data_IF_037726699822
#
_entry.id   IF_037726699822
#
_cell.length_a   1.000
_cell.length_b   1.000
_cell.length_c   1.000
_cell.angle_alpha   90.00
_cell.angle_beta   90.00
_cell.angle_gamma   90.00
#
_symmetry.space_group_name_H-M   'P 1'
#
loop_
_entity.id
_entity.type
_entity.pdbx_description
1 polymer ?
#
# COMPACT_ATOMS: atom_id res chain seq x y z
N UNK A 1 5.51 -4.90 -6.54
CA UNK A 1 4.24 -3.90 -6.20
C UNK A 1 4.73 -2.50 -6.35
N UNK A 2 3.63 -1.80 -6.27
CA UNK A 2 3.72 -0.36 -6.46
C UNK A 2 3.99 0.45 -5.37
N UNK A 3 5.05 1.50 -5.54
CA UNK A 3 5.08 2.26 -4.12
C UNK A 3 4.37 3.74 -4.96
N UNK A 4 4.10 4.32 -3.57
CA UNK A 4 3.01 5.65 -3.32
C UNK A 4 3.91 6.54 -3.42
N UNK A 5 3.67 7.83 -3.45
CA UNK A 5 4.84 8.23 -3.13
C UNK A 5 3.62 10.21 -2.56
N UNK A 6 2.10 9.96 -2.27
CA UNK A 6 1.16 10.68 -1.55
C UNK A 6 0.66 11.52 -2.89
N UNK A 7 0.78 10.99 -3.68
CA UNK A 7 0.35 11.88 -5.35
C UNK A 7 0.17 10.44 -6.30
N UNK A 8 0.67 9.69 -6.27
CA UNK A 8 0.45 8.93 -7.05
C UNK A 8 -0.99 7.76 -6.74
N UNK A 9 -1.44 7.46 -8.33
CA UNK A 9 -2.28 6.61 -7.91
C UNK A 9 -2.50 5.70 -8.82
N UNK A 10 -3.47 4.37 -8.83
CA UNK A 10 -4.17 3.68 -9.60
C UNK A 10 -5.68 3.98 -9.87
N UNK A 11 -5.96 3.89 -11.35
CA UNK A 11 -7.25 3.93 -11.57
C UNK A 11 -7.70 2.64 -12.23
N UNK A 12 -8.44 2.13 -11.44
CA UNK A 12 -9.91 1.06 -12.05
C UNK A 12 -10.88 1.44 -11.98
N UNK A 13 -11.14 0.09 -13.24
CA UNK A 13 -12.91 0.31 -13.10
C UNK A 13 -14.07 0.29 -11.92
N UNK A 14 -14.76 1.30 -11.78
CA UNK A 14 -16.07 0.96 -10.77
C UNK A 14 -15.81 -0.74 -10.24
N UNK A 15 -16.04 0.24 -9.01
CA UNK A 15 -16.51 -1.18 -8.39
C UNK A 15 -17.81 -2.09 -8.51
N UNK A 16 -18.24 -3.06 -8.63
CA UNK A 16 -19.38 -3.90 -8.84
C UNK A 16 -19.72 -4.12 -7.12
N UNK A 17 -20.20 -3.06 -6.55
CA UNK A 17 -20.50 -3.47 -4.86
C UNK A 17 -21.96 -3.39 -4.73
N UNK A 18 -22.68 -3.30 -5.33
CA UNK A 18 -23.61 -2.90 -5.26
C UNK A 18 -24.78 -3.75 -3.89
N UNK A 19 -24.87 -4.63 -3.35
CA UNK A 19 -25.80 -5.36 -2.15
C UNK A 19 -24.26 -5.97 -1.31
N UNK A 20 -22.91 -6.11 -1.65
CA UNK A 20 -21.93 -6.83 -1.15
C UNK A 20 -20.52 -5.59 -1.50
N UNK A 21 -19.49 -5.81 -1.06
CA UNK A 21 -18.27 -5.52 -1.06
C UNK A 21 -17.31 -6.02 0.02
N UNK A 22 -16.04 -6.43 -0.62
CA UNK A 22 -14.98 -7.03 0.10
C UNK A 22 -13.85 -6.53 -0.63
N UNK A 23 -13.55 -5.43 0.61
CA UNK A 23 -11.86 -5.77 0.12
C UNK A 23 -10.94 -6.03 1.08
N UNK A 24 -10.11 -6.63 0.49
CA UNK A 24 -8.60 -6.76 1.40
C UNK A 24 -7.46 -6.19 0.75
N UNK A 25 -6.89 -6.17 1.65
CA UNK A 25 -4.91 -5.69 1.46
C UNK A 25 -4.18 -5.80 1.86
N UNK A 26 -2.85 -6.16 1.65
CA UNK A 26 -1.52 -5.76 2.84
C UNK A 26 -0.65 -4.65 2.26
N UNK A 27 -0.66 -3.35 2.68
CA UNK A 27 -0.19 -2.12 2.23
C UNK A 27 1.14 -2.06 3.99
N UNK A 28 2.57 -1.53 3.50
CA UNK A 28 3.67 -0.80 4.61
C UNK A 28 3.08 1.11 4.43
N UNK A 29 2.54 1.72 5.04
CA UNK A 29 2.31 2.91 5.27
C UNK A 29 3.35 3.98 5.88
N UNK A 30 4.36 4.71 5.20
CA UNK A 30 5.12 5.59 5.91
C UNK A 30 4.55 6.83 6.06
N UNK A 31 3.23 7.25 6.68
CA UNK A 31 2.38 8.56 6.87
C UNK A 31 1.63 7.76 7.72
N UNK A 32 0.95 8.77 8.20
CA UNK A 32 -0.29 8.82 9.56
C UNK A 32 -1.20 9.11 8.42
N UNK A 33 -1.41 9.68 8.02
CA UNK A 33 -2.39 10.56 6.81
C UNK A 33 -2.22 9.69 5.44
N UNK A 34 -2.94 9.39 4.57
CA UNK A 34 -3.19 8.78 3.54
C UNK A 34 -4.30 8.50 2.81
N UNK A 35 -4.80 8.81 1.15
CA UNK A 35 -5.84 7.91 0.52
C UNK A 35 -5.62 6.80 0.21
N UNK A 36 -6.40 5.84 0.63
CA UNK A 36 -5.99 4.35 0.72
C UNK A 36 -6.74 4.07 -0.94
N UNK A 37 -7.95 4.31 -0.57
CA UNK A 37 -9.08 4.30 -2.21
C UNK A 37 -10.30 4.83 -2.00
N UNK A 38 -11.07 5.45 -2.75
CA UNK A 38 -12.11 6.07 -3.25
C UNK A 38 -12.68 5.37 -4.49
N UNK A 39 -14.36 5.26 -4.62
CA UNK A 39 -14.97 5.37 -5.69
C UNK A 39 -16.44 5.97 -5.77
N UNK A 40 -16.39 6.95 -6.11
CA UNK A 40 -17.68 7.96 -6.11
C UNK A 40 -18.79 7.80 -6.54
N UNK A 41 -20.14 7.71 -6.48
CA UNK A 41 -20.81 8.13 -7.82
C UNK A 41 -20.86 9.09 -9.18
N UNK A 42 -20.17 10.53 -8.43
CA UNK A 42 -19.96 11.07 -9.25
C UNK A 42 -18.85 11.83 -8.87
N UNK A 43 -18.49 12.25 -10.13
CA UNK A 43 -17.05 13.34 -10.15
C UNK A 43 -17.01 14.50 -9.25
N UNK A 44 -18.00 15.25 -9.23
CA UNK A 44 -18.24 16.20 -8.02
C UNK A 44 -18.52 15.74 -6.87
N UNK A 45 -17.98 14.52 -6.21
CA UNK A 45 -18.26 13.67 -5.06
C UNK A 45 -19.57 13.79 -4.38
N UNK A 46 -20.66 13.91 -4.99
CA UNK A 46 -21.49 13.97 -4.40
C UNK A 46 -22.85 12.65 -4.91
N UNK A 47 -23.27 12.16 -3.86
CA UNK A 47 -24.23 10.68 -4.09
C UNK A 47 -23.02 10.07 -3.11
N UNK A 48 -24.06 8.68 -3.68
CA UNK A 48 -22.90 7.27 -2.97
C UNK A 48 -21.48 7.42 -3.06
N UNK A 49 -20.93 6.86 -2.07
CA UNK A 49 -19.51 6.45 -1.81
C UNK A 49 -19.01 5.86 -1.12
N UNK A 50 -17.59 4.86 -1.82
CA UNK A 50 -17.03 4.21 -0.80
C UNK A 50 -15.33 4.07 -0.02
N UNK A 51 -14.55 4.62 0.49
CA UNK A 51 -13.54 4.86 1.10
C UNK A 51 -12.71 4.00 2.44
N UNK A 52 -11.42 4.42 1.93
CA UNK A 52 -10.77 3.71 2.71
C UNK A 52 -9.58 4.48 2.81
N UNK A 53 -9.12 5.08 4.09
CA UNK A 53 -8.19 5.94 4.45
C UNK A 53 -7.19 5.51 5.80
N UNK A 54 -5.66 5.82 5.99
CA UNK A 54 -5.48 6.53 7.01
C UNK A 54 -5.84 7.56 7.95
N UNK A 55 -6.02 7.85 8.73
CA UNK A 55 -6.25 9.26 9.63
C UNK A 55 -5.63 9.37 10.93
N UNK A 56 -4.64 9.73 11.31
CA UNK A 56 -4.01 10.21 12.68
C UNK A 56 -3.54 8.48 12.81
N UNK A 57 -3.00 7.78 11.99
CA UNK A 57 -2.55 6.60 12.14
C UNK A 57 -3.67 5.26 12.17
N UNK A 58 -4.80 5.58 11.89
CA UNK A 58 -5.91 4.39 12.20
C UNK A 58 -6.41 4.31 10.81
N UNK A 59 -7.05 3.36 10.95
CA UNK A 59 -7.87 2.95 9.68
C UNK A 59 -9.22 3.20 9.45
N UNK A 60 -9.04 3.53 8.72
CA UNK A 60 -10.59 4.23 8.06
C UNK A 60 -11.45 3.65 6.93
N UNK A 61 -12.75 2.97 7.08
CA UNK A 61 -13.19 2.32 6.06
C UNK A 61 -15.06 3.50 6.20
N UNK A 62 -14.98 4.52 5.24
CA UNK A 62 -16.68 4.77 4.89
C UNK A 62 -17.19 4.46 4.19
N UNK A 63 -18.15 4.51 3.74
CA UNK A 63 -19.50 4.68 2.78
C UNK A 63 -20.50 5.07 2.96
N UNK A 64 -21.13 5.80 2.20
CA UNK A 64 -22.71 6.49 1.89
C UNK A 64 -23.25 5.75 1.02
N UNK A 65 -24.72 5.55 1.45
CA UNK A 65 -25.63 4.61 0.42
C UNK A 65 -26.84 5.92 -0.04
N UNK A 66 -26.58 7.32 0.34
CA UNK A 66 -27.49 8.12 0.04
C UNK A 66 -28.28 8.64 1.54
N UNK A 67 -28.10 8.07 2.44
CA UNK A 67 -28.73 8.33 3.89
C UNK A 67 -27.95 8.37 4.77
N UNK A 68 -27.16 8.75 5.12
CA UNK A 68 -26.07 8.75 5.68
C UNK A 68 -24.76 8.10 5.52
N UNK A 69 -23.73 8.85 5.90
CA UNK A 69 -22.43 8.36 6.30
C UNK A 69 -22.68 7.24 7.69
N UNK A 70 -21.34 6.19 6.97
CA UNK A 70 -20.83 5.62 8.39
C UNK A 70 -19.66 5.47 8.03
N UNK A 71 -19.02 5.88 9.53
CA UNK A 71 -17.44 5.46 9.80
C UNK A 71 -16.99 4.33 10.99
N UNK A 72 -16.34 3.19 10.26
CA UNK A 72 -15.52 2.16 10.85
C UNK A 72 -14.10 2.58 11.04
N UNK A 73 -13.87 3.10 12.42
CA UNK A 73 -12.36 3.49 12.52
C UNK A 73 -11.41 2.09 13.29
N UNK A 74 -10.57 1.71 12.92
CA UNK A 74 -9.71 0.64 13.89
C UNK A 74 -9.54 1.01 15.20
N UNK A 75 -8.97 0.32 15.87
CA UNK A 75 -9.08 0.24 17.55
C UNK A 75 -6.98 1.07 17.40
N UNK A 76 -7.09 0.31 17.01
CA UNK A 76 -5.08 0.77 17.31
C UNK A 76 -4.84 0.89 15.75
N UNK A 77 -3.36 1.79 15.81
CA UNK A 77 -2.99 2.91 15.07
C UNK A 77 -2.25 1.56 13.97
N UNK A 78 -1.60 1.71 13.23
CA UNK A 78 -0.94 1.33 12.21
C UNK A 78 0.97 1.64 12.56
N UNK A 79 1.74 0.56 12.36
CA UNK A 79 3.11 0.69 12.68
C UNK A 79 3.51 1.05 11.48
N UNK A 80 4.14 2.71 11.64
CA UNK A 80 4.58 3.17 10.36
C UNK A 80 6.27 2.17 10.13
N UNK A 81 6.44 1.48 8.55
CA UNK A 81 6.98 0.75 8.13
C UNK A 81 7.17 -0.91 8.15
N UNK A 82 5.95 -0.85 8.75
CA UNK A 82 5.94 -2.47 8.99
C UNK A 82 4.25 -2.68 7.79
N UNK A 83 4.27 -4.09 7.56
CA UNK A 83 3.15 -4.84 6.72
C UNK A 83 2.30 -4.76 7.48
N UNK A 84 0.55 -4.66 7.04
CA UNK A 84 -0.59 -4.96 7.72
C UNK A 84 -1.51 -5.11 6.78
N UNK A 85 -2.39 -5.98 7.31
CA UNK A 85 -3.59 -6.75 6.59
C UNK A 85 -4.89 -5.91 6.90
N UNK A 86 -5.38 -5.09 5.92
CA UNK A 86 -6.87 -4.83 6.27
C UNK A 86 -8.33 -5.64 5.06
N UNK A 87 -8.55 -5.42 6.21
CA UNK A 87 -10.32 -6.45 5.41
C UNK A 87 -11.07 -5.52 5.29
N UNK A 88 -12.01 -5.08 4.43
CA UNK A 88 -13.49 -3.98 4.90
C UNK A 88 -14.69 -4.79 4.09
N UNK A 89 -15.00 -5.22 4.74
CA UNK A 89 -16.11 -5.50 4.21
C UNK A 89 -17.49 -4.92 4.24
N UNK A 90 -18.80 -4.66 3.48
CA UNK A 90 -19.79 -4.77 3.50
C UNK A 90 -21.03 -5.39 3.29
N UNK A 91 -21.86 -5.69 3.58
CA UNK A 91 -23.05 -6.62 3.62
C UNK A 91 -24.13 -5.79 3.52
N UNK A 92 -25.24 -4.99 2.80
CA UNK A 92 -26.31 -4.30 2.64
C UNK A 92 -26.11 -2.93 3.34
N UNK A 93 -26.88 -2.99 4.49
CA UNK A 93 -26.57 -1.89 5.69
C UNK A 93 -24.82 -2.01 6.35
N UNK A 94 -24.77 -3.15 7.05
CA UNK A 94 -23.70 -3.87 7.49
C UNK A 94 -22.33 -3.57 7.28
N UNK A 95 -21.56 -3.01 8.02
CA UNK A 95 -20.42 -3.03 7.48
C UNK A 95 -19.24 -3.94 8.68
N UNK A 96 -17.68 -4.21 8.43
CA UNK A 96 -17.06 -4.53 9.41
C UNK A 96 -15.50 -4.42 8.45
N UNK A 97 -14.74 -3.91 9.46
CA UNK A 97 -13.14 -3.35 9.69
C UNK A 97 -12.37 -4.33 10.60
N UNK A 98 -11.76 -4.86 9.79
CA UNK A 98 -10.36 -5.52 10.61
C UNK A 98 -8.86 -5.32 9.90
N UNK A 99 -8.28 -5.21 10.99
CA UNK A 99 -6.69 -4.72 10.69
C UNK A 99 -5.76 -5.63 11.62
N UNK A 100 -4.81 -6.94 10.72
CA UNK A 100 -3.96 -7.84 11.35
C UNK A 100 -5.01 -9.08 11.93
N UNK A 101 -5.86 -9.06 11.24
CA UNK A 101 -6.68 -10.13 12.04
C UNK A 101 -7.33 -9.66 13.50
N UNK A 102 -6.77 -8.79 14.21
CA UNK A 102 -7.31 -8.32 15.87
C UNK A 102 -8.86 -7.37 15.37
N UNK A 103 -9.38 -7.33 16.89
CA UNK A 103 -10.32 -6.48 16.55
C UNK A 103 -11.70 -6.18 15.58
N UNK A 104 -12.42 -6.69 15.55
CA UNK A 104 -13.63 -6.34 14.47
C UNK A 104 -14.33 -4.93 14.53
N UNK A 105 -13.94 -3.95 14.20
CA UNK A 105 -15.17 -2.55 14.08
C UNK A 105 -16.14 -2.99 13.14
N UNK A 106 -17.37 -3.03 13.70
CA UNK A 106 -18.63 -3.23 13.25
C UNK A 106 -19.71 -1.86 13.00
N UNK A 107 -20.46 -2.11 12.37
CA UNK A 107 -21.85 -0.99 12.50
C UNK A 107 -22.58 -0.90 11.35
N UNK A 108 -23.62 -0.35 11.06
CA UNK A 108 -24.41 -0.29 9.81
C UNK A 108 -25.15 1.02 9.91
N UNK A 109 -25.12 1.40 8.38
CA UNK A 109 -25.85 2.47 7.93
C UNK A 109 -27.02 3.00 8.16
N UNK A 110 -27.39 4.15 8.51
CA UNK A 110 -28.52 4.42 9.10
C UNK A 110 -29.64 4.82 7.52
N UNK A 111 -30.88 5.13 7.56
CA UNK A 111 -32.03 4.77 6.58
C UNK A 111 -32.14 3.22 6.03
N UNK A 112 -33.10 3.57 4.99
CA UNK A 112 -33.67 2.10 4.41
C UNK A 112 -33.18 1.96 3.13
N UNK A 113 -32.23 2.27 2.48
CA UNK A 113 -31.70 2.61 1.47
C UNK A 113 -30.23 1.44 1.63
N UNK A 114 -29.88 0.23 1.30
CA UNK A 114 -29.39 -0.44 1.76
C UNK A 114 -28.22 -1.04 0.08
N UNK A 115 -28.45 -0.22 -1.21
CA UNK A 115 -26.95 -0.31 -1.89
C UNK A 115 -26.76 0.64 -2.36
N UNK A 116 -24.95 -0.11 -2.67
CA UNK A 116 -24.21 1.31 -3.42
C UNK A 116 -24.06 1.32 -4.82
N UNK A 117 -24.88 2.46 -4.82
CA UNK A 117 -24.78 2.97 -6.40
C UNK A 117 -23.56 3.85 -6.78
N UNK A 118 -22.58 3.07 -7.54
CA UNK A 118 -21.20 3.86 -7.95
C UNK A 118 -21.09 4.10 -9.51
N UNK A 119 -20.53 5.18 -9.81
CA UNK A 119 -20.73 5.72 -11.17
C UNK A 119 -19.17 5.97 -11.73
N UNK A 120 -18.58 6.27 -11.10
CA UNK A 120 -17.11 6.95 -11.14
C UNK A 120 -15.83 5.65 -11.15
N UNK A 121 -14.82 5.79 -11.50
CA UNK A 121 -13.58 5.43 -11.57
C UNK A 121 -13.26 4.67 -10.04
N UNK A 122 -12.84 3.74 -9.84
CA UNK A 122 -12.20 3.43 -8.42
C UNK A 122 -10.73 3.76 -8.44
N UNK A 123 -9.73 4.80 -7.46
CA UNK A 123 -9.20 5.15 -7.64
C UNK A 123 -8.06 4.42 -6.09
N UNK A 124 -7.03 3.88 -6.68
CA UNK A 124 -5.82 3.64 -5.19
C UNK A 124 -4.89 4.39 -5.24
N UNK A 125 -4.63 4.73 -3.88
CA UNK A 125 -3.57 5.87 -3.39
C UNK A 125 -3.82 7.68 -3.58
N UNK A 126 -4.77 8.00 -4.77
CA UNK A 126 -4.99 9.69 -4.68
C UNK A 126 -6.03 9.61 -5.50
N UNK A 127 -6.90 10.42 -5.43
CA UNK A 127 -7.72 10.82 -6.48
C UNK A 127 -7.22 12.22 -7.02
N UNK A 128 -7.17 12.30 -8.56
CA UNK A 128 -6.84 13.33 -9.31
C UNK A 128 -7.98 14.28 -9.09
N UNK A 129 -7.38 15.18 -9.38
CA UNK A 129 -8.82 16.79 -9.60
C UNK A 129 -8.20 17.35 -7.91
N UNK A 130 -9.22 18.61 -7.70
CA UNK A 130 -9.45 19.96 -6.84
C UNK A 130 -10.75 19.94 -6.31
N UNK A 131 -11.59 18.70 -6.28
CA UNK A 131 -13.02 18.46 -5.85
C UNK A 131 -12.95 18.35 -3.94
N UNK A 132 -13.18 19.49 -3.33
CA UNK A 132 -12.76 19.42 -2.13
C UNK A 132 -13.62 18.65 -1.44
N UNK A 133 -14.85 17.99 -1.84
CA UNK A 133 -16.02 17.29 -1.24
C UNK A 133 -15.65 15.89 -1.56
N UNK A 134 -15.12 15.55 -2.21
CA UNK A 134 -14.27 14.16 -2.30
C UNK A 134 -13.32 14.22 -0.98
N UNK A 135 -12.36 14.85 -1.18
CA UNK A 135 -11.88 15.04 0.50
C UNK A 135 -12.28 14.95 1.39
N UNK A 136 -13.90 15.98 1.70
CA UNK A 136 -13.90 16.12 2.99
C UNK A 136 -14.66 14.50 3.18
N UNK A 137 -15.09 14.00 2.01
CA UNK A 137 -15.79 12.56 2.11
C UNK A 137 -15.22 11.61 3.11
N UNK A 138 -13.61 11.76 2.39
CA UNK A 138 -12.62 10.84 2.82
C UNK A 138 -12.08 11.13 3.81
N UNK A 139 -12.13 12.03 4.03
CA UNK A 139 -11.70 12.84 5.86
C UNK A 139 -9.91 13.26 5.97
N UNK A 140 -9.39 13.16 4.59
CA UNK A 140 -7.79 13.18 4.48
C UNK A 140 -7.60 14.20 3.00
N UNK A 141 -6.72 14.60 3.14
CA UNK A 141 -6.39 15.38 1.24
C UNK A 141 -5.43 14.99 0.80
N UNK A 142 -4.27 14.41 1.44
CA UNK A 142 -3.32 13.45 1.11
C UNK A 142 -3.21 11.83 0.40
N UNK A 143 -2.27 11.85 -0.25
CA UNK A 143 -2.20 10.66 -1.07
C UNK A 143 -1.71 9.68 -0.52
N UNK A 144 -1.63 8.27 -0.35
CA UNK A 144 -0.56 7.41 0.42
C UNK A 144 0.58 7.50 0.24
N UNK A 145 1.04 7.21 1.13
CA UNK A 145 2.88 6.79 0.85
C UNK A 145 3.15 5.88 1.50
N UNK A 146 3.21 5.12 0.15
CA UNK A 146 3.90 4.00 0.96
C UNK A 146 3.82 2.58 -0.43
N UNK A 147 3.78 1.09 0.15
CA UNK A 147 3.57 0.18 -1.04
C UNK A 147 2.24 -0.47 -0.89
N UNK A 148 1.62 -1.10 -1.53
CA UNK A 148 0.49 -2.00 -0.95
C UNK A 148 0.86 -3.22 -2.40
N UNK A 149 0.80 -4.24 -1.65
CA UNK A 149 1.95 -5.85 -1.90
C UNK A 149 0.52 -6.74 -2.20
N UNK A 150 -0.72 -6.72 -1.88
CA UNK A 150 -1.68 -7.44 -1.99
C UNK A 150 -2.54 -6.32 -1.91
N UNK A 151 -3.77 -7.35 -3.10
CA UNK A 151 -5.07 -6.53 -3.30
C UNK A 151 -5.89 -7.10 -3.91
N UNK A 152 -7.40 -7.45 -3.50
CA UNK A 152 -8.16 -8.38 -3.82
C UNK A 152 -9.70 -7.61 -3.89
N UNK A 153 -10.59 -7.65 -4.28
CA UNK A 153 -11.74 -7.24 -4.58
C UNK A 153 -12.67 -8.61 -4.60
N UNK A 154 -13.55 -8.69 -3.65
CA UNK A 154 -14.23 -9.51 -3.52
C UNK A 154 -13.75 -11.40 -3.57
N UNK A 155 -14.06 -12.24 -4.60
CA UNK A 155 -12.87 -13.57 -4.61
C UNK A 155 -11.77 -13.44 -5.67
N UNK A 156 -11.59 -12.22 -6.03
CA UNK A 156 -10.72 -11.94 -7.10
C UNK A 156 -9.49 -11.20 -6.76
N UNK A 157 -8.43 -11.58 -7.13
CA UNK A 157 -6.86 -10.58 -7.06
C UNK A 157 -6.72 -10.11 -7.87
N UNK A 158 -6.30 -9.02 -7.45
CA UNK A 158 -6.06 -7.46 -8.59
C UNK A 158 -4.11 -7.56 -8.80
N UNK A 159 -3.99 -7.62 -10.20
CA UNK A 159 -2.44 -7.44 -10.01
C UNK A 159 -2.48 -5.72 -10.37
N UNK A 160 -1.47 -5.16 -9.14
CA UNK A 160 -1.08 -3.98 -9.11
C UNK A 160 0.29 -3.73 -9.89
N UNK A 161 0.69 -4.92 -11.11
CA UNK A 161 1.51 -4.21 -11.78
C UNK A 161 0.90 -3.54 -13.05
N UNK A 162 1.68 -2.54 -13.59
CA UNK A 162 1.10 -1.70 -14.56
C UNK A 162 2.23 -1.28 -15.48
N UNK A 163 2.05 -1.97 -17.19
CA UNK A 163 1.11 -1.91 -17.68
C UNK A 163 0.43 -3.23 -17.59
N UNK A 164 -0.92 -3.60 -17.87
CA UNK A 164 -1.47 -4.83 -17.41
C UNK A 164 -2.59 -4.65 -16.34
N UNK A 165 -3.20 -5.63 -16.51
CA UNK A 165 -4.29 -6.30 -15.52
C UNK A 165 -5.84 -5.37 -15.59
N UNK A 166 -6.34 -5.01 -14.27
CA UNK A 166 -7.25 -4.25 -14.49
C UNK A 166 -7.24 -3.13 -13.85
N UNK A 167 -5.90 -2.61 -14.74
CA UNK A 167 -5.57 -1.09 -14.15
C UNK A 167 -5.64 -0.34 -15.31
N UNK A 168 -6.55 0.99 -15.20
CA UNK A 168 -6.97 1.54 -16.54
C UNK A 168 -5.66 2.63 -16.52
N UNK A 169 -5.34 3.08 -15.60
CA UNK A 169 -4.33 3.83 -15.27
C UNK A 169 -3.04 4.08 -14.60
N UNK A 170 -2.08 4.57 -14.53
CA UNK A 170 -0.84 4.56 -13.31
C UNK A 170 -0.77 5.62 -13.47
N UNK A 171 -0.28 7.05 -12.67
CA UNK A 171 0.57 8.14 -12.23
C UNK A 171 1.41 8.15 -11.31
N UNK A 172 2.77 8.19 -11.44
CA UNK A 172 3.83 8.38 -10.21
C UNK A 172 4.11 6.81 -9.58
N UNK A 173 3.46 6.18 -9.57
CA UNK A 173 3.48 5.20 -8.97
C UNK A 173 5.17 4.18 -9.99
N UNK A 174 5.94 4.38 -9.07
CA UNK A 174 7.14 3.87 -8.65
C UNK A 174 7.16 2.24 -8.86
N UNK A 175 7.47 1.14 -9.18
CA UNK A 175 8.02 -0.09 -8.75
C UNK A 175 8.97 0.28 -7.23
N UNK A 176 8.73 -0.18 -6.27
CA UNK A 176 9.31 -0.55 -5.46
C UNK A 176 10.55 -1.50 -5.84
N UNK A 177 11.77 -0.73 -5.68
CA UNK A 177 12.57 -1.33 -6.48
C UNK A 177 12.55 -3.11 -5.78
N UNK A 178 13.15 -3.89 -6.42
CA UNK A 178 13.07 -5.34 -6.16
C UNK A 178 14.73 -4.76 -5.96
N UNK A 179 15.25 -4.14 -4.73
CA UNK A 179 16.66 -4.01 -4.20
C UNK A 179 16.90 -5.09 -3.76
N UNK A 180 17.69 -6.32 -4.28
CA UNK A 180 18.60 -7.13 -4.27
C UNK A 180 19.95 -7.14 -4.42
N UNK A 181 20.83 -6.71 -3.70
CA UNK A 181 21.95 -6.15 -3.87
C UNK A 181 22.69 -6.82 -3.07
N UNK A 182 24.28 -6.85 -3.63
CA UNK A 182 25.46 -7.34 -3.60
C UNK A 182 26.69 -6.28 -2.84
N UNK A 183 27.18 -6.11 -1.55
CA UNK A 183 28.42 -4.91 -1.33
C UNK A 183 29.35 -6.22 -1.75
N UNK A 184 30.22 -5.58 -2.82
CA UNK A 184 31.54 -5.94 -2.95
C UNK A 184 32.43 -5.01 -2.73
N UNK A 185 33.17 -5.52 -1.32
CA UNK A 185 34.27 -4.91 -0.97
C UNK A 185 35.71 -5.62 -0.81
N UNK A 186 36.78 -4.71 -1.59
CA UNK A 186 38.12 -5.86 -1.46
C UNK A 186 38.70 -5.69 -0.02
N UNK A 187 39.57 -6.80 0.31
CA UNK A 187 40.42 -7.09 1.26
C UNK A 187 41.45 -7.21 0.76
N UNK A 188 42.67 -6.22 1.55
CA UNK A 188 44.38 -6.23 1.31
C UNK A 188 44.62 -6.92 2.57
N UNK A 189 45.65 -7.44 2.93
CA UNK A 189 46.13 -8.14 3.92
C UNK A 189 45.26 -8.56 5.10
N UNK A 190 43.62 -9.18 5.21
CA UNK A 190 43.22 -8.96 6.15
C UNK A 190 42.53 -7.80 6.66
N UNK A 191 42.66 -6.73 6.07
CA UNK A 191 42.04 -5.69 6.86
C UNK A 191 40.73 -4.83 5.69
N UNK A 192 39.39 -5.33 6.25
CA UNK A 192 38.46 -4.23 5.65
C UNK A 192 38.69 -2.99 5.25
N UNK A 193 38.87 -2.89 4.09
CA UNK A 193 39.20 -1.01 3.50
C UNK A 193 38.11 -0.20 3.77
N UNK A 194 37.89 0.63 4.56
CA UNK A 194 36.54 1.30 4.66
C UNK A 194 36.69 2.46 3.84
N UNK A 195 36.66 2.73 2.77
CA UNK A 195 36.90 4.02 1.68
C UNK A 195 35.55 3.68 0.88
N UNK A 196 36.00 5.02 0.02
CA UNK A 196 34.50 5.67 -0.93
C UNK A 196 34.48 4.54 -2.23
N UNK A 197 35.26 2.95 -2.28
CA UNK A 197 34.85 2.05 -3.08
C UNK A 197 34.06 0.99 -2.83
N UNK A 198 33.48 0.99 -1.36
CA UNK A 198 32.80 -0.26 -1.35
C UNK A 198 30.95 0.05 -1.55
N UNK A 199 30.36 -0.13 -2.43
CA UNK A 199 29.24 0.01 -3.18
C UNK A 199 28.22 -1.09 -2.56
N UNK A 200 27.14 -0.37 -1.98
CA UNK A 200 26.30 -1.49 -1.04
C UNK A 200 25.17 -1.71 -2.21
N UNK A 201 24.49 -2.76 -1.69
CA UNK A 201 23.42 -3.46 -2.17
C UNK A 201 22.46 -4.47 -1.32
N UNK A 202 21.47 -4.52 -0.93
CA UNK A 202 20.63 -4.80 -0.15
C UNK A 202 20.29 -6.78 -0.48
N UNK A 203 20.19 -7.93 -0.28
CA UNK A 203 19.24 -9.13 -0.45
C UNK A 203 18.85 -9.49 0.66
N UNK A 204 17.83 -9.56 1.07
CA UNK A 204 16.96 -10.32 1.83
C UNK A 204 17.38 -10.72 2.67
N UNK A 205 17.01 -10.29 3.79
CA UNK A 205 17.01 -11.20 5.14
C UNK A 205 17.71 -11.62 6.34
N UNK A 206 19.42 -12.12 5.58
CA UNK A 206 20.11 -12.72 6.70
C UNK A 206 21.80 -12.56 6.00
N UNK A 207 22.85 -11.65 6.86
CA UNK A 207 24.06 -11.42 6.30
C UNK A 207 25.11 -12.65 6.95
N UNK A 208 25.15 -13.36 6.64
CA UNK A 208 26.48 -14.46 6.26
C UNK A 208 27.70 -14.38 5.88
N UNK A 209 28.90 -14.27 5.99
CA UNK A 209 29.95 -15.18 5.73
C UNK A 209 30.62 -15.86 4.99
N UNK A 210 30.56 -15.83 3.68
CA UNK A 210 30.90 -17.05 3.16
C UNK A 210 32.04 -16.71 2.25
N UNK A 211 33.27 -17.17 2.61
CA UNK A 211 34.56 -17.49 1.73
C UNK A 211 34.21 -17.89 0.09
N UNK A 212 34.52 -16.97 -1.24
CA UNK A 212 34.24 -17.51 -2.01
C UNK A 212 35.87 -17.65 -2.30
N UNK A 213 36.51 -18.81 -2.48
CA UNK A 213 37.49 -19.02 -3.46
C UNK A 213 37.43 -18.97 -4.85
N UNK A 214 37.55 -18.17 -5.88
CA UNK A 214 38.24 -18.39 -6.89
C UNK A 214 38.30 -17.26 -7.99
N UNK A 215 39.31 -16.96 -8.58
CA UNK A 215 40.01 -15.64 -9.42
C UNK A 215 40.03 -14.49 -9.18
N UNK A 216 41.18 -14.01 -9.25
CA UNK A 216 41.78 -13.37 -9.44
C UNK A 216 43.80 -13.19 -9.45
N UNK A 217 44.54 -13.47 -10.59
CA UNK A 217 45.97 -13.30 -10.63
C UNK A 217 46.51 -12.59 -9.71
N UNK A 218 47.76 -13.05 -9.29
CA UNK A 218 48.81 -11.94 -8.47
C UNK A 218 48.71 -10.63 -7.93
N UNK A 219 48.36 -10.72 -6.70
CA UNK A 219 48.22 -9.43 -5.85
C UNK A 219 47.45 -9.44 -4.71
N UNK A 220 45.60 -9.99 -5.20
CA UNK A 220 45.16 -9.86 -4.49
C UNK A 220 44.28 -11.01 -3.31
N UNK A 221 45.17 -11.38 -2.29
CA UNK A 221 45.15 -12.71 -1.66
C UNK A 221 43.69 -13.26 -1.30
N UNK A 222 42.71 -12.01 -1.13
CA UNK A 222 41.44 -13.16 -0.95
C UNK A 222 39.82 -11.48 -1.24
N UNK A 223 38.77 -12.05 -2.32
CA UNK A 223 37.79 -11.01 -2.35
C UNK A 223 36.63 -11.66 -1.48
N UNK A 224 36.41 -10.65 -0.08
CA UNK A 224 35.52 -11.10 0.57
C UNK A 224 34.19 -10.33 0.00
N UNK A 225 33.20 -11.30 -0.17
CA UNK A 225 32.11 -10.57 -0.55
C UNK A 225 31.21 -10.32 0.99
N UNK A 226 30.84 -9.07 1.13
CA UNK A 226 30.07 -8.81 2.45
C UNK A 226 28.51 -8.81 1.89
N UNK A 227 27.41 -9.57 2.41
CA UNK A 227 25.94 -9.66 1.48
C UNK A 227 25.19 -9.44 3.09
N UNK A 228 24.15 -8.32 3.22
CA UNK A 228 23.44 -7.99 3.66
C UNK A 228 21.83 -8.92 4.77
N UNK A 229 22.08 -9.09 5.70
CA UNK A 229 20.84 -9.58 6.67
C UNK A 229 19.76 -8.68 6.29
N UNK A 230 19.48 -7.66 6.83
CA UNK A 230 18.75 -7.04 7.17
C UNK A 230 17.76 -5.94 6.20
N UNK A 231 16.75 -5.60 6.42
CA UNK A 231 16.07 -4.73 5.78
C UNK A 231 16.86 -3.43 5.39
N UNK A 232 17.65 -2.91 4.14
CA UNK A 232 18.13 -2.06 4.27
C UNK A 232 16.56 -0.45 4.67
N UNK A 233 16.56 0.07 5.75
CA UNK A 233 16.19 1.27 6.05
C UNK A 233 16.32 2.18 4.89
N UNK A 234 15.38 3.26 4.43
CA UNK A 234 15.99 4.22 3.96
C UNK A 234 16.92 5.21 4.41
#
# INVERSE_FOLDING_TARGET
MPLFNGKSYLELSKLEAYSRLAIELELRTLANDGIILYNGQTASGKGDYVSLAIKDGHVEFKYNLGSGEILLRSSQKLQIGRFHRIIAKRYQRDGMLSVDGRDETTGHSKGPKNFLDLGEHLYLGYVPGSVQQIFDNIGVSVGFNGCIRHFKIGRQYIDLKYPGGKILKAVNTSRTPVKWGVVVCAAHNGAIMWGPQCLTICRGGRFQLQPVRQLLGRGISSVIILVSSSPCPF
#
